data_IF_058535890467
#
_entry.id   IF_058535890467
#
_cell.length_a   1.000
_cell.length_b   1.000
_cell.length_c   1.000
_cell.angle_alpha   90.00
_cell.angle_beta   90.00
_cell.angle_gamma   90.00
#
_symmetry.space_group_name_H-M   'P 1'
#
loop_
_entity.id
_entity.type
_entity.pdbx_description
1 polymer ?
#
# COMPACT_ATOMS: atom_id res chain seq x y z
N UNK A 1 -9.77 0.48 -10.22
CA UNK A 1 -8.80 -0.49 -9.09
C UNK A 1 -7.84 -0.26 -9.37
N UNK A 2 -6.97 -0.42 -7.98
CA UNK A 2 -5.92 -0.31 -7.04
C UNK A 2 -5.20 -1.71 -7.08
N UNK A 3 -4.32 -1.60 -6.97
CA UNK A 3 -3.21 -2.78 -6.62
C UNK A 3 -2.43 -2.91 -5.33
N UNK A 4 -2.68 -3.85 -4.61
CA UNK A 4 -1.66 -3.92 -3.67
C UNK A 4 -0.52 -4.10 -3.83
N UNK A 5 0.46 -3.26 -3.40
CA UNK A 5 1.88 -3.33 -4.22
C UNK A 5 3.19 -4.22 -3.47
N UNK A 6 2.72 -5.23 -2.40
CA UNK A 6 3.45 -6.22 -1.80
C UNK A 6 3.07 -7.24 -2.16
N UNK A 7 1.30 -7.63 -2.25
CA UNK A 7 1.14 -9.09 -2.85
C UNK A 7 0.22 -9.35 -4.19
N UNK A 8 0.38 -7.78 -5.42
CA UNK A 8 -0.43 -7.99 -6.08
C UNK A 8 -1.90 -8.28 -6.39
N UNK A 9 -2.43 -7.92 -4.84
CA UNK A 9 -3.99 -8.36 -4.76
C UNK A 9 -4.82 -6.77 -4.73
N UNK A 10 -5.62 -7.13 -5.62
CA UNK A 10 -6.62 -6.11 -6.49
C UNK A 10 -7.27 -5.81 -5.30
N UNK A 11 -7.25 -3.85 -4.90
CA UNK A 11 -7.90 -3.65 -3.85
C UNK A 11 -9.50 -2.81 -4.71
N UNK A 12 -10.13 -2.85 -3.89
CA UNK A 12 -11.57 -2.24 -3.90
C UNK A 12 -10.95 -0.77 -3.73
N UNK A 13 -11.54 0.03 -4.05
CA UNK A 13 -11.75 1.39 -4.20
C UNK A 13 -12.40 1.89 -2.76
N UNK A 14 -12.15 2.96 -2.13
CA UNK A 14 -12.51 2.91 -0.15
C UNK A 14 -11.94 2.00 0.91
N UNK A 15 -10.58 2.39 0.67
CA UNK A 15 -9.63 1.77 2.10
C UNK A 15 -9.91 2.80 3.25
N UNK A 16 -9.57 2.24 4.15
CA UNK A 16 -9.51 3.38 5.89
C UNK A 16 -8.55 3.81 5.57
N UNK A 17 -7.64 4.66 6.38
CA UNK A 17 -6.41 5.59 6.03
C UNK A 17 -5.60 4.98 6.92
N UNK A 18 -6.14 4.05 7.61
CA UNK A 18 -5.32 2.98 8.68
C UNK A 18 -4.35 1.71 7.38
N UNK A 19 -4.51 1.55 6.35
CA UNK A 19 -4.18 0.48 5.12
C UNK A 19 -3.36 1.89 4.06
N UNK A 20 -2.98 2.99 3.82
CA UNK A 20 -2.50 3.74 3.19
C UNK A 20 -1.25 4.38 3.66
N UNK A 21 -0.24 4.12 2.94
CA UNK A 21 0.72 5.17 2.94
C UNK A 21 1.16 6.15 1.68
N UNK A 22 2.01 7.06 2.13
CA UNK A 22 2.56 7.82 1.50
C UNK A 22 4.13 7.88 1.44
N UNK A 23 4.51 7.82 -0.02
CA UNK A 23 5.75 7.25 -0.26
C UNK A 23 6.65 8.73 -2.16
N UNK A 24 7.13 9.36 -1.65
CA UNK A 24 7.51 10.08 -2.64
C UNK A 24 6.70 11.05 -3.49
N UNK A 25 5.48 11.30 -2.65
CA UNK A 25 4.31 12.32 -2.75
C UNK A 25 3.00 11.55 -3.49
N UNK A 26 3.48 10.30 -3.48
CA UNK A 26 2.31 9.25 -3.97
C UNK A 26 1.86 8.37 -2.67
N UNK A 27 0.38 8.35 -3.26
CA UNK A 27 -0.54 7.38 -2.01
C UNK A 27 -0.77 6.11 -2.25
N UNK A 28 0.28 5.00 -1.72
CA UNK A 28 -0.57 3.83 -1.59
C UNK A 28 -1.12 3.20 -1.11
N UNK A 29 -1.99 2.20 -1.41
CA UNK A 29 -2.94 1.48 -0.60
C UNK A 29 -2.74 -0.07 -0.18
N UNK A 30 -3.23 -0.61 0.58
CA UNK A 30 -2.76 -1.90 1.21
C UNK A 30 -4.09 -2.65 1.46
N UNK A 31 -3.74 -4.18 1.34
CA UNK A 31 -4.73 -4.75 1.65
C UNK A 31 -5.00 -4.87 3.29
N UNK A 32 -3.84 -4.96 4.18
CA UNK A 32 -3.93 -4.88 5.27
C UNK A 32 -2.56 -3.92 6.04
N UNK A 33 -2.38 -3.95 7.32
CA UNK A 33 -1.99 -2.95 8.26
C UNK A 33 -0.30 -3.42 7.89
N UNK A 34 -0.04 -4.91 8.01
CA UNK A 34 0.70 -5.27 8.00
C UNK A 34 2.04 -5.20 6.69
N UNK A 35 1.19 -5.29 5.29
CA UNK A 35 1.65 -5.10 4.08
C UNK A 35 1.97 -3.53 4.28
N UNK A 36 1.28 -1.80 4.73
CA UNK A 36 1.50 -0.76 4.66
C UNK A 36 2.87 -0.91 5.49
N UNK A 37 2.82 -1.89 6.79
CA UNK A 37 4.42 -1.79 7.21
C UNK A 37 5.20 -1.97 6.51
N UNK A 38 5.36 -2.97 5.94
CA UNK A 38 6.44 -3.66 5.29
C UNK A 38 6.55 -3.12 4.16
N UNK A 39 5.80 -1.94 3.34
CA UNK A 39 6.19 -0.90 2.47
C UNK A 39 6.77 0.19 3.39
N UNK A 40 6.69 -0.02 4.06
CA UNK A 40 7.12 1.58 5.13
C UNK A 40 8.77 1.24 5.04
N UNK A 41 8.78 0.25 5.37
CA UNK A 41 10.48 -0.49 5.93
C UNK A 41 11.07 -0.79 4.75
N UNK A 42 10.57 -0.80 3.33
CA UNK A 42 11.23 -0.94 2.38
C UNK A 42 10.48 -0.91 1.29
N UNK A 43 10.10 1.16 0.68
CA UNK A 43 9.60 1.34 0.00
C UNK A 43 10.23 0.87 -1.55
N UNK A 44 11.18 1.05 -1.41
CA UNK A 44 12.17 0.85 -2.49
C UNK A 44 12.14 -0.62 -3.28
N UNK A 45 11.22 -1.36 -2.86
CA UNK A 45 11.57 -2.62 -3.17
C UNK A 45 10.40 -3.13 -4.12
N UNK A 46 9.39 -2.32 -3.94
CA UNK A 46 8.08 -2.69 -4.16
C UNK A 46 7.25 -1.39 -4.94
N UNK A 47 8.33 -0.40 -5.37
CA UNK A 47 7.36 0.67 -6.26
C UNK A 47 8.61 0.70 -7.48
#
# INVERSE_FOLDING_TARGET
MEECPVCGTELYVDRETEFVARHLGRQYRFCSADHRTQFEEAPGGYV
#
